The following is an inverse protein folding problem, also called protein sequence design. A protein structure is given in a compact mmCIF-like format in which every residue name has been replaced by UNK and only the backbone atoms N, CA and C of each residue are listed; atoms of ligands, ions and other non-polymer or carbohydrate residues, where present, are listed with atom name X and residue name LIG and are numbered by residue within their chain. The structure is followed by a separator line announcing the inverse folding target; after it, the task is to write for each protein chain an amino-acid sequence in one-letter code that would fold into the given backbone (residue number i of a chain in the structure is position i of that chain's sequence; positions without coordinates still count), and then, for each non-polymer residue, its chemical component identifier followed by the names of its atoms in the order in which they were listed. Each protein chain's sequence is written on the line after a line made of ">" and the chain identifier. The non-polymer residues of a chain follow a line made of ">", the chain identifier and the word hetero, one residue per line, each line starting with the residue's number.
data_IF_531383652689
#
_entry.id   IF_531383652689
#
_cell.length_a   1.000
_cell.length_b   1.000
_cell.length_c   1.000
_cell.angle_alpha   90.00
_cell.angle_beta   90.00
_cell.angle_gamma   90.00
#
_symmetry.space_group_name_H-M   'P 1'
#
loop_
_entity.id
_entity.type
_entity.pdbx_description
1 polymer ?
2 branched ?
3 non-polymer ?
4 non-polymer ?
5 non-polymer ?
6 water ?
#
# COMPACT_ATOMS: atom_id res chain seq x y z
N UNK A 1 -21.53 -21.89 -8.80
CA UNK A 1 -21.94 -22.61 -10.05
C UNK A 1 -23.33 -22.19 -10.45
N UNK A 2 -23.74 -22.61 -11.64
CA UNK A 2 -25.07 -22.27 -12.16
C UNK A 2 -26.16 -22.65 -11.14
N UNK A 3 -27.04 -21.70 -10.87
CA UNK A 3 -28.18 -21.92 -9.98
C UNK A 3 -27.89 -21.49 -8.54
N UNK A 4 -26.63 -21.30 -8.17
CA UNK A 4 -26.32 -20.79 -6.83
C UNK A 4 -26.97 -19.45 -6.57
N UNK A 5 -27.53 -19.28 -5.37
CA UNK A 5 -28.18 -18.02 -4.99
C UNK A 5 -27.22 -16.84 -5.27
N UNK A 6 -27.68 -15.88 -6.07
CA UNK A 6 -26.83 -14.77 -6.56
C UNK A 6 -27.62 -13.51 -6.92
N UNK A 7 -27.11 -12.31 -6.57
CA UNK A 7 -27.71 -11.09 -7.12
C UNK A 7 -27.66 -11.00 -8.61
N UNK A 8 -28.57 -10.20 -9.13
CA UNK A 8 -28.59 -9.93 -10.54
C UNK A 8 -27.25 -9.30 -10.90
N UNK A 9 -26.72 -9.60 -12.08
CA UNK A 9 -25.49 -9.01 -12.59
C UNK A 9 -24.21 -9.60 -11.97
N UNK A 10 -24.32 -10.66 -11.20
CA UNK A 10 -23.17 -11.23 -10.50
C UNK A 10 -23.12 -12.71 -10.83
N UNK A 11 -21.96 -13.30 -10.59
CA UNK A 11 -21.79 -14.76 -10.64
C UNK A 11 -21.37 -15.22 -9.25
N UNK A 12 -21.94 -16.32 -8.78
CA UNK A 12 -21.74 -16.76 -7.41
C UNK A 12 -21.38 -18.22 -7.35
N UNK A 13 -20.65 -18.53 -6.30
CA UNK A 13 -20.27 -19.90 -5.96
C UNK A 13 -20.48 -20.11 -4.48
N UNK A 14 -21.42 -20.95 -4.15
CA UNK A 14 -21.66 -21.30 -2.77
C UNK A 14 -20.49 -22.15 -2.24
N UNK A 15 -19.97 -23.07 -3.06
CA UNK A 15 -18.88 -23.94 -2.66
C UNK A 15 -17.63 -23.14 -2.30
N UNK A 16 -17.31 -22.13 -3.13
CA UNK A 16 -16.11 -21.29 -2.97
C UNK A 16 -16.38 -20.08 -2.05
N UNK A 17 -17.64 -19.92 -1.63
CA UNK A 17 -18.12 -18.73 -0.86
C UNK A 17 -17.71 -17.44 -1.48
N UNK A 18 -17.97 -17.32 -2.76
CA UNK A 18 -17.42 -16.27 -3.58
C UNK A 18 -18.49 -15.64 -4.45
N UNK A 19 -18.49 -14.31 -4.49
CA UNK A 19 -19.41 -13.54 -5.30
C UNK A 19 -18.59 -12.62 -6.20
N UNK A 20 -18.86 -12.62 -7.51
CA UNK A 20 -18.10 -11.76 -8.43
C UNK A 20 -19.07 -10.97 -9.25
N UNK A 21 -19.01 -9.64 -9.10
CA UNK A 21 -19.82 -8.73 -9.91
C UNK A 21 -18.82 -7.82 -10.57
N UNK A 22 -18.22 -8.30 -11.65
CA UNK A 22 -17.00 -7.77 -12.22
C UNK A 22 -17.23 -7.24 -13.64
N UNK A 23 -16.64 -6.09 -13.92
CA UNK A 23 -16.79 -5.44 -15.23
C UNK A 23 -18.22 -5.31 -15.71
N UNK A 24 -19.10 -4.91 -14.81
CA UNK A 24 -20.53 -4.82 -15.10
C UNK A 24 -21.04 -3.38 -15.10
N UNK A 25 -20.13 -2.40 -15.02
CA UNK A 25 -20.52 -0.99 -14.89
C UNK A 25 -21.56 -0.73 -13.79
N UNK A 26 -21.48 -1.48 -12.68
CA UNK A 26 -22.44 -1.25 -11.60
C UNK A 26 -22.24 0.13 -10.98
N UNK A 27 -23.35 0.75 -10.57
CA UNK A 27 -23.31 2.06 -9.92
C UNK A 27 -23.55 1.99 -8.42
N UNK A 28 -23.98 0.85 -7.93
CA UNK A 28 -24.15 0.72 -6.49
C UNK A 28 -23.81 -0.71 -6.11
N UNK A 29 -23.39 -0.92 -4.85
CA UNK A 29 -23.17 -2.28 -4.31
C UNK A 29 -24.50 -3.04 -4.34
N UNK A 30 -24.51 -4.28 -4.86
CA UNK A 30 -25.77 -5.01 -4.91
C UNK A 30 -26.36 -5.21 -3.51
N UNK A 31 -27.66 -5.10 -3.41
CA UNK A 31 -28.26 -5.09 -2.08
C UNK A 31 -28.47 -6.52 -1.49
N UNK A 32 -28.88 -7.47 -2.31
CA UNK A 32 -29.16 -8.84 -1.82
C UNK A 32 -27.93 -9.79 -1.95
N UNK A 33 -26.82 -9.39 -1.36
CA UNK A 33 -25.63 -10.25 -1.31
C UNK A 33 -25.91 -11.46 -0.44
N UNK A 34 -25.49 -12.65 -0.88
CA UNK A 34 -25.81 -13.80 -0.04
C UNK A 34 -24.96 -13.82 1.21
N UNK A 35 -25.55 -14.21 2.32
CA UNK A 35 -24.88 -14.19 3.63
C UNK A 35 -23.67 -15.14 3.74
N UNK A 36 -23.57 -16.12 2.85
CA UNK A 36 -22.44 -17.06 2.86
C UNK A 36 -21.09 -16.42 2.42
N UNK A 37 -21.17 -15.28 1.75
CA UNK A 37 -20.03 -14.75 1.03
C UNK A 37 -18.81 -14.49 1.94
N UNK A 38 -17.70 -15.07 1.51
CA UNK A 38 -16.39 -14.83 2.09
C UNK A 38 -15.52 -13.89 1.25
N UNK A 39 -15.60 -14.03 -0.07
CA UNK A 39 -14.79 -13.29 -1.02
C UNK A 39 -15.70 -12.56 -1.96
N UNK A 40 -15.62 -11.24 -1.96
CA UNK A 40 -16.50 -10.42 -2.79
C UNK A 40 -15.66 -9.57 -3.73
N UNK A 41 -15.94 -9.68 -5.01
CA UNK A 41 -15.21 -8.95 -6.04
C UNK A 41 -16.19 -8.03 -6.72
N UNK A 42 -15.90 -6.72 -6.66
CA UNK A 42 -16.72 -5.70 -7.30
C UNK A 42 -15.83 -4.73 -8.05
N UNK A 43 -15.03 -5.27 -8.95
CA UNK A 43 -14.03 -4.52 -9.66
C UNK A 43 -14.57 -4.17 -11.07
N UNK A 44 -14.01 -3.13 -11.67
CA UNK A 44 -14.41 -2.71 -13.02
C UNK A 44 -15.79 -2.09 -13.13
N UNK A 45 -16.26 -1.48 -12.06
CA UNK A 45 -17.57 -0.89 -12.02
C UNK A 45 -17.51 0.63 -12.05
N UNK A 46 -18.66 1.29 -11.89
CA UNK A 46 -18.73 2.75 -11.84
C UNK A 46 -19.42 3.23 -10.59
N UNK A 47 -18.86 2.87 -9.43
CA UNK A 47 -19.54 3.06 -8.17
C UNK A 47 -19.64 4.51 -7.64
N UNK A 48 -18.67 5.33 -7.95
CA UNK A 48 -18.58 6.77 -7.60
C UNK A 48 -18.37 7.06 -6.12
N UNK A 49 -19.30 6.61 -5.27
CA UNK A 49 -19.29 6.91 -3.87
C UNK A 49 -19.63 5.67 -3.10
N UNK A 50 -18.83 5.37 -2.09
CA UNK A 50 -19.14 4.29 -1.20
C UNK A 50 -19.69 4.89 0.10
N UNK A 51 -21.01 4.73 0.35
CA UNK A 51 -21.59 5.38 1.51
C UNK A 51 -21.33 4.66 2.81
N UNK A 52 -21.64 5.31 3.91
CA UNK A 52 -21.63 4.62 5.17
C UNK A 52 -22.49 3.39 5.08
N UNK A 53 -22.00 2.32 5.67
CA UNK A 53 -22.77 1.12 5.76
C UNK A 53 -23.08 0.49 4.44
N UNK A 54 -22.24 0.72 3.42
CA UNK A 54 -22.47 0.18 2.09
C UNK A 54 -22.65 -1.34 2.08
N UNK A 55 -22.07 -2.06 3.04
CA UNK A 55 -22.09 -3.53 3.12
C UNK A 55 -22.84 -4.10 4.34
N UNK A 56 -23.51 -3.21 5.08
CA UNK A 56 -24.23 -3.56 6.28
C UNK A 56 -25.57 -4.16 5.87
N UNK A 57 -25.86 -5.33 6.38
CA UNK A 57 -27.04 -6.10 5.94
C UNK A 57 -27.61 -6.74 7.19
N UNK A 58 -28.85 -7.22 7.12
CA UNK A 58 -29.51 -7.86 8.26
C UNK A 58 -30.04 -9.14 7.72
N UNK A 59 -29.47 -10.29 8.12
CA UNK A 59 -28.35 -10.50 9.03
C UNK A 59 -27.01 -10.02 8.34
N UNK A 60 -25.98 -9.74 9.14
CA UNK A 60 -24.80 -9.14 8.50
C UNK A 60 -24.04 -10.12 7.61
N UNK A 61 -23.13 -9.60 6.81
CA UNK A 61 -22.22 -10.46 6.04
C UNK A 61 -21.08 -10.83 6.96
N UNK A 62 -21.36 -11.72 7.87
CA UNK A 62 -20.47 -12.02 8.98
C UNK A 62 -19.26 -12.88 8.59
N UNK A 63 -19.27 -13.44 7.38
CA UNK A 63 -18.16 -14.22 6.90
C UNK A 63 -17.33 -13.49 5.87
N UNK A 64 -17.74 -12.29 5.46
CA UNK A 64 -17.02 -11.60 4.39
C UNK A 64 -15.63 -11.18 4.86
N UNK A 65 -14.61 -11.76 4.23
CA UNK A 65 -13.20 -11.65 4.68
C UNK A 65 -12.35 -10.98 3.67
N UNK A 66 -12.74 -10.97 2.39
CA UNK A 66 -11.92 -10.38 1.36
C UNK A 66 -12.82 -9.61 0.43
N UNK A 67 -12.53 -8.34 0.26
CA UNK A 67 -13.37 -7.44 -0.47
C UNK A 67 -12.48 -6.68 -1.46
N UNK A 68 -12.78 -6.81 -2.73
CA UNK A 68 -11.99 -6.18 -3.81
C UNK A 68 -12.81 -5.22 -4.61
N UNK A 69 -12.50 -3.94 -4.40
CA UNK A 69 -13.15 -2.86 -5.09
C UNK A 69 -12.25 -2.12 -6.04
N UNK A 70 -11.18 -2.75 -6.47
CA UNK A 70 -10.23 -2.09 -7.33
C UNK A 70 -10.85 -1.72 -8.70
N UNK A 71 -10.43 -0.59 -9.25
CA UNK A 71 -10.80 -0.19 -10.57
C UNK A 71 -12.28 0.10 -10.80
N UNK A 72 -12.98 0.70 -9.82
CA UNK A 72 -14.37 0.88 -9.87
C UNK A 72 -14.83 2.33 -9.85
N UNK A 73 -13.95 3.21 -10.28
CA UNK A 73 -14.23 4.62 -10.35
C UNK A 73 -14.79 5.20 -9.04
N UNK A 74 -14.30 4.70 -7.91
CA UNK A 74 -14.68 5.33 -6.66
C UNK A 74 -13.92 6.62 -6.49
N UNK A 75 -14.64 7.71 -6.26
CA UNK A 75 -13.97 8.97 -5.94
C UNK A 75 -14.16 9.44 -4.50
N UNK A 76 -15.06 8.77 -3.78
CA UNK A 76 -15.35 9.12 -2.38
C UNK A 76 -15.64 7.86 -1.59
N UNK A 77 -14.97 7.69 -0.44
CA UNK A 77 -15.31 6.62 0.49
C UNK A 77 -15.65 7.30 1.81
N UNK A 78 -16.91 7.18 2.22
CA UNK A 78 -17.41 7.94 3.33
C UNK A 78 -17.08 7.23 4.64
N UNK A 79 -17.19 7.97 5.72
CA UNK A 79 -17.03 7.45 7.08
C UNK A 79 -17.89 6.21 7.30
N UNK A 80 -17.31 5.13 7.85
CA UNK A 80 -18.12 3.97 8.17
C UNK A 80 -18.52 3.09 6.99
N UNK A 81 -17.91 3.31 5.82
CA UNK A 81 -18.16 2.50 4.64
C UNK A 81 -18.10 1.00 4.82
N UNK A 82 -17.29 0.54 5.75
CA UNK A 82 -17.02 -0.90 5.94
C UNK A 82 -17.52 -1.42 7.30
N UNK A 83 -18.42 -0.68 7.93
CA UNK A 83 -19.02 -1.12 9.16
C UNK A 83 -19.90 -2.37 8.96
N UNK A 84 -20.07 -3.13 10.06
CA UNK A 84 -20.83 -4.38 10.13
C UNK A 84 -20.26 -5.47 9.19
N UNK A 85 -18.95 -5.45 9.01
CA UNK A 85 -18.20 -6.55 8.38
C UNK A 85 -17.20 -7.05 9.39
N UNK A 86 -17.67 -7.84 10.35
CA UNK A 86 -16.78 -8.22 11.44
C UNK A 86 -15.62 -9.18 11.10
N UNK A 87 -15.63 -9.82 9.93
CA UNK A 87 -14.60 -10.77 9.50
C UNK A 87 -13.66 -10.21 8.45
N UNK A 88 -13.80 -8.93 8.12
CA UNK A 88 -13.07 -8.35 7.01
C UNK A 88 -11.57 -8.23 7.25
N UNK A 89 -10.81 -9.01 6.50
CA UNK A 89 -9.37 -9.11 6.66
C UNK A 89 -8.61 -8.48 5.54
N UNK A 90 -9.13 -8.45 4.31
CA UNK A 90 -8.35 -7.99 3.22
C UNK A 90 -9.23 -7.10 2.38
N UNK A 91 -8.79 -5.87 2.24
CA UNK A 91 -9.51 -4.86 1.44
C UNK A 91 -8.68 -4.22 0.37
N UNK A 92 -9.18 -4.21 -0.87
CA UNK A 92 -8.45 -3.61 -1.97
C UNK A 92 -9.22 -2.50 -2.59
N UNK A 93 -8.72 -1.27 -2.46
CA UNK A 93 -9.31 -0.08 -3.12
C UNK A 93 -8.43 0.49 -4.20
N UNK A 94 -7.52 -0.33 -4.72
CA UNK A 94 -6.58 0.22 -5.73
C UNK A 94 -7.25 0.71 -7.01
N UNK A 95 -6.50 1.53 -7.70
CA UNK A 95 -6.90 2.01 -9.02
C UNK A 95 -8.30 2.65 -9.02
N UNK A 96 -8.54 3.51 -8.02
CA UNK A 96 -9.69 4.32 -7.84
C UNK A 96 -9.20 5.70 -7.56
N UNK A 97 -9.74 6.71 -8.26
CA UNK A 97 -9.34 8.09 -8.07
C UNK A 97 -9.96 8.68 -6.79
N UNK A 98 -9.37 8.33 -5.63
CA UNK A 98 -9.98 8.63 -4.34
C UNK A 98 -9.71 10.01 -3.84
N UNK A 99 -10.42 10.97 -4.38
CA UNK A 99 -10.23 12.36 -4.02
C UNK A 99 -10.67 12.64 -2.59
N UNK A 100 -11.71 11.94 -2.14
CA UNK A 100 -12.25 12.12 -0.83
C UNK A 100 -12.30 10.80 -0.03
N UNK A 101 -11.28 10.58 0.76
CA UNK A 101 -11.19 9.38 1.62
C UNK A 101 -11.42 9.87 3.03
N UNK A 102 -12.56 9.52 3.60
CA UNK A 102 -12.87 9.96 4.93
C UNK A 102 -11.79 9.49 5.90
N UNK A 103 -11.39 10.34 6.86
CA UNK A 103 -10.55 9.82 7.95
C UNK A 103 -11.12 8.61 8.71
N UNK A 104 -12.42 8.43 8.67
CA UNK A 104 -13.11 7.34 9.40
C UNK A 104 -13.58 6.27 8.46
N UNK A 105 -13.02 6.26 7.25
CA UNK A 105 -13.39 5.21 6.25
C UNK A 105 -13.15 3.80 6.77
N UNK A 106 -12.09 3.59 7.53
CA UNK A 106 -11.71 2.22 7.99
C UNK A 106 -12.06 1.97 9.45
N UNK A 107 -12.13 3.05 10.24
CA UNK A 107 -12.36 2.92 11.69
C UNK A 107 -13.85 2.95 12.00
N UNK A 108 -14.65 3.53 11.11
CA UNK A 108 -16.04 3.77 11.45
C UNK A 108 -16.14 4.75 12.63
N UNK A 109 -17.22 4.70 13.40
CA UNK A 109 -17.39 5.59 14.60
C UNK A 109 -16.91 4.92 15.92
N UNK A 110 -17.50 5.29 17.06
CA UNK A 110 -17.28 4.59 18.32
C UNK A 110 -15.84 4.68 18.79
N UNK A 116 -11.77 -1.77 17.32
CA UNK A 116 -10.60 -2.05 16.45
C UNK A 116 -10.93 -2.90 15.22
N UNK A 117 -10.42 -2.46 14.07
CA UNK A 117 -10.78 -3.05 12.78
C UNK A 117 -10.22 -4.46 12.69
N UNK A 118 -10.95 -5.35 12.01
CA UNK A 118 -10.46 -6.71 11.75
C UNK A 118 -9.39 -6.75 10.65
N UNK A 119 -9.21 -5.63 9.95
CA UNK A 119 -8.32 -5.59 8.77
C UNK A 119 -6.90 -6.02 9.08
N UNK A 120 -6.39 -6.87 8.23
CA UNK A 120 -5.01 -7.37 8.28
C UNK A 120 -4.23 -6.91 7.04
N UNK A 121 -4.90 -6.71 5.90
CA UNK A 121 -4.25 -6.31 4.73
C UNK A 121 -5.05 -5.23 4.00
N UNK A 122 -4.40 -4.10 3.73
CA UNK A 122 -5.01 -2.98 3.05
C UNK A 122 -4.21 -2.59 1.82
N UNK A 123 -4.86 -2.64 0.65
CA UNK A 123 -4.22 -2.43 -0.66
C UNK A 123 -4.76 -1.19 -1.27
N UNK A 124 -3.90 -0.15 -1.32
CA UNK A 124 -4.28 1.19 -1.68
C UNK A 124 -3.30 1.72 -2.73
N UNK A 125 -3.06 0.92 -3.73
CA UNK A 125 -2.20 1.28 -4.83
C UNK A 125 -2.87 2.10 -5.88
N UNK A 126 -2.18 3.11 -6.30
CA UNK A 126 -2.61 3.94 -7.42
C UNK A 126 -4.03 4.56 -7.15
N UNK A 127 -4.17 5.16 -5.95
CA UNK A 127 -5.44 5.80 -5.53
C UNK A 127 -5.44 7.32 -5.75
N UNK A 128 -4.31 7.90 -6.18
CA UNK A 128 -4.19 9.34 -6.27
C UNK A 128 -4.94 9.75 -7.52
N UNK A 129 -5.87 10.67 -7.38
CA UNK A 129 -6.63 11.06 -8.59
C UNK A 129 -5.73 11.79 -9.56
N UNK A 130 -6.03 11.73 -10.90
CA UNK A 130 -5.43 12.64 -11.88
C UNK A 130 -5.64 14.09 -11.47
N UNK A 131 -4.66 14.93 -11.70
CA UNK A 131 -4.89 16.34 -11.45
C UNK A 131 -5.36 16.63 -10.00
N UNK A 132 -4.86 15.84 -9.05
CA UNK A 132 -5.19 16.02 -7.63
C UNK A 132 -4.70 17.37 -7.09
N UNK A 133 -3.73 17.99 -7.77
CA UNK A 133 -3.14 19.25 -7.29
C UNK A 133 -4.15 20.41 -7.22
N UNK A 134 -5.28 20.27 -7.92
CA UNK A 134 -6.44 21.16 -7.76
C UNK A 134 -6.91 21.31 -6.31
N UNK A 135 -6.72 20.24 -5.52
CA UNK A 135 -7.10 20.23 -4.13
C UNK A 135 -6.21 21.12 -3.29
N UNK A 136 -6.78 21.75 -2.28
CA UNK A 136 -5.98 22.41 -1.23
C UNK A 136 -5.95 21.51 -0.01
N UNK A 137 -5.49 20.29 -0.22
CA UNK A 137 -5.17 19.43 0.90
C UNK A 137 -4.13 18.44 0.43
N UNK A 138 -3.26 18.03 1.35
CA UNK A 138 -2.32 16.95 1.13
C UNK A 138 -3.03 15.58 0.88
N UNK A 139 -2.74 14.99 -0.27
CA UNK A 139 -3.29 13.67 -0.60
C UNK A 139 -2.68 12.64 0.34
N UNK A 140 -1.36 12.64 0.45
CA UNK A 140 -0.70 11.71 1.38
C UNK A 140 -1.22 11.91 2.82
N UNK A 141 -1.33 13.16 3.25
CA UNK A 141 -1.92 13.44 4.55
C UNK A 141 -3.32 12.88 4.75
N UNK A 142 -4.17 13.04 3.74
CA UNK A 142 -5.51 12.44 3.76
C UNK A 142 -5.49 10.95 3.98
N UNK A 143 -4.60 10.27 3.27
CA UNK A 143 -4.50 8.81 3.38
C UNK A 143 -3.98 8.48 4.76
N UNK A 144 -2.96 9.20 5.21
CA UNK A 144 -2.36 8.94 6.54
C UNK A 144 -3.39 9.06 7.63
N UNK A 145 -4.25 10.07 7.53
CA UNK A 145 -5.25 10.33 8.57
C UNK A 145 -6.24 9.18 8.67
N UNK A 146 -6.62 8.65 7.52
CA UNK A 146 -7.50 7.48 7.44
C UNK A 146 -6.83 6.23 8.03
N UNK A 147 -5.54 6.10 7.84
CA UNK A 147 -4.82 5.00 8.41
C UNK A 147 -4.68 5.03 9.90
N UNK A 148 -4.63 6.21 10.50
CA UNK A 148 -4.29 6.32 11.90
C UNK A 148 -5.53 6.59 12.75
N UNK A 149 -6.65 6.90 12.13
CA UNK A 149 -7.83 7.32 12.91
C UNK A 149 -8.25 6.29 13.94
N UNK A 150 -8.37 6.75 15.19
CA UNK A 150 -8.84 5.93 16.28
C UNK A 150 -7.87 4.85 16.68
N UNK A 151 -6.70 4.78 16.04
CA UNK A 151 -5.80 3.62 16.17
C UNK A 151 -6.55 2.33 15.87
N UNK A 152 -7.48 2.42 14.95
CA UNK A 152 -8.30 1.29 14.66
C UNK A 152 -7.52 0.18 13.97
N UNK A 153 -6.48 0.51 13.21
CA UNK A 153 -5.81 -0.55 12.40
C UNK A 153 -4.62 -1.26 13.09
N UNK A 154 -4.90 -1.77 14.29
CA UNK A 154 -3.92 -2.46 15.17
C UNK A 154 -3.48 -3.81 14.67
N UNK A 155 -4.32 -4.49 13.94
CA UNK A 155 -3.95 -5.77 13.44
C UNK A 155 -3.34 -5.65 12.07
N UNK A 156 -3.23 -4.42 11.49
CA UNK A 156 -2.75 -4.36 10.14
C UNK A 156 -1.36 -4.87 10.01
N UNK A 157 -1.19 -5.87 9.16
CA UNK A 157 0.08 -6.51 8.86
C UNK A 157 0.61 -6.18 7.45
N UNK A 158 -0.22 -5.80 6.51
CA UNK A 158 0.27 -5.55 5.23
C UNK A 158 -0.41 -4.32 4.67
N UNK A 159 0.42 -3.38 4.22
CA UNK A 159 -0.06 -2.14 3.63
C UNK A 159 0.65 -1.83 2.31
N UNK A 160 -0.16 -1.60 1.29
CA UNK A 160 0.36 -1.25 -0.03
C UNK A 160 -0.11 0.13 -0.42
N UNK A 161 0.85 0.99 -0.75
CA UNK A 161 0.60 2.39 -1.11
C UNK A 161 1.52 2.80 -2.28
N UNK A 162 1.60 1.92 -3.25
CA UNK A 162 2.32 2.23 -4.50
C UNK A 162 1.62 3.22 -5.38
N UNK A 163 2.46 3.85 -6.14
CA UNK A 163 1.95 4.64 -7.30
C UNK A 163 0.99 5.80 -6.92
N UNK A 164 1.36 6.54 -5.86
CA UNK A 164 0.49 7.59 -5.30
C UNK A 164 1.08 8.98 -5.26
N UNK A 165 2.21 9.18 -5.96
CA UNK A 165 2.96 10.47 -5.99
C UNK A 165 3.35 10.93 -4.61
N UNK A 166 3.60 10.01 -3.68
CA UNK A 166 3.95 10.45 -2.40
C UNK A 166 5.40 11.01 -2.43
N UNK A 167 5.61 12.09 -1.71
CA UNK A 167 6.90 12.77 -1.70
C UNK A 167 7.76 12.33 -0.49
N UNK A 168 7.17 11.67 0.49
CA UNK A 168 7.90 11.28 1.71
C UNK A 168 7.39 10.02 2.31
N UNK A 169 8.27 9.34 3.04
CA UNK A 169 7.84 8.13 3.73
C UNK A 169 7.11 8.58 5.00
N UNK A 170 5.83 8.18 5.16
CA UNK A 170 5.05 8.71 6.27
C UNK A 170 5.47 8.14 7.62
N UNK A 171 6.21 8.93 8.37
CA UNK A 171 6.80 8.47 9.59
C UNK A 171 5.78 7.95 10.63
N UNK A 172 4.65 8.63 10.73
CA UNK A 172 3.61 8.27 11.70
C UNK A 172 3.01 6.86 11.45
N UNK A 173 2.98 6.44 10.20
CA UNK A 173 2.47 5.13 9.82
C UNK A 173 3.36 4.08 10.47
N UNK A 174 4.67 4.21 10.27
CA UNK A 174 5.60 3.30 10.92
C UNK A 174 5.52 3.33 12.43
N UNK A 175 5.28 4.47 13.05
CA UNK A 175 5.31 4.51 14.52
C UNK A 175 4.02 3.99 15.13
N UNK A 176 2.90 4.14 14.42
CA UNK A 176 1.60 3.96 15.00
C UNK A 176 0.89 2.68 14.52
N UNK A 177 1.45 2.00 13.53
CA UNK A 177 0.90 0.68 13.10
C UNK A 177 1.89 -0.39 13.55
N UNK A 178 1.78 -0.84 14.80
CA UNK A 178 2.78 -1.69 15.42
C UNK A 178 2.89 -3.14 14.87
N UNK A 179 1.84 -3.61 14.21
CA UNK A 179 1.80 -4.96 13.63
C UNK A 179 2.30 -5.04 12.20
N UNK A 180 2.60 -3.90 11.57
CA UNK A 180 2.99 -3.95 10.17
C UNK A 180 4.21 -4.82 9.98
N UNK A 181 4.08 -5.73 9.02
CA UNK A 181 5.13 -6.62 8.58
C UNK A 181 5.56 -6.27 7.15
N UNK A 182 4.67 -5.72 6.35
CA UNK A 182 4.94 -5.56 4.93
C UNK A 182 4.43 -4.21 4.48
N UNK A 183 5.34 -3.37 3.99
CA UNK A 183 5.00 -2.03 3.50
C UNK A 183 5.52 -1.83 2.11
N UNK A 184 4.62 -1.42 1.21
CA UNK A 184 4.93 -1.14 -0.18
C UNK A 184 4.74 0.30 -0.53
N UNK A 185 5.87 0.97 -0.78
CA UNK A 185 5.83 2.36 -1.20
C UNK A 185 6.53 2.51 -2.55
N UNK A 186 6.49 1.46 -3.34
CA UNK A 186 7.07 1.52 -4.67
C UNK A 186 6.40 2.50 -5.61
N UNK A 187 7.16 3.00 -6.58
CA UNK A 187 6.63 3.89 -7.60
C UNK A 187 6.00 5.18 -7.05
N UNK A 188 6.64 5.77 -6.05
CA UNK A 188 6.26 7.06 -5.55
C UNK A 188 7.39 8.05 -5.96
N UNK A 189 7.52 9.17 -5.28
CA UNK A 189 8.59 10.14 -5.57
C UNK A 189 9.41 10.43 -4.36
N UNK A 190 9.68 9.42 -3.56
CA UNK A 190 10.49 9.60 -2.40
C UNK A 190 11.90 9.99 -2.83
N UNK A 191 12.49 10.97 -2.12
CA UNK A 191 13.89 11.37 -2.39
C UNK A 191 14.90 11.01 -1.34
N UNK A 192 14.51 10.90 -0.09
CA UNK A 192 15.47 10.44 0.90
C UNK A 192 14.77 9.79 2.03
N UNK A 193 15.53 9.13 2.87
CA UNK A 193 15.00 8.44 4.06
C UNK A 193 15.60 9.04 5.33
N UNK A 194 16.29 10.17 5.17
CA UNK A 194 17.07 10.77 6.23
C UNK A 194 16.36 11.05 7.56
N UNK A 195 15.15 11.59 7.51
CA UNK A 195 14.43 11.92 8.76
C UNK A 195 13.42 10.84 9.16
N UNK A 196 13.62 9.64 8.62
CA UNK A 196 12.81 8.49 8.96
C UNK A 196 13.64 7.55 9.83
N UNK A 197 13.06 7.06 10.93
CA UNK A 197 13.77 6.16 11.86
C UNK A 197 13.26 4.74 11.67
N UNK A 198 14.12 3.80 11.28
CA UNK A 198 13.71 2.39 11.22
C UNK A 198 14.23 1.64 12.45
N UNK A 199 14.75 2.37 13.45
CA UNK A 199 15.51 1.75 14.52
C UNK A 199 14.71 0.67 15.26
N UNK A 200 13.47 0.96 15.65
CA UNK A 200 12.69 0.02 16.46
C UNK A 200 11.63 -0.78 15.64
N UNK A 201 11.84 -0.93 14.35
CA UNK A 201 10.82 -1.58 13.51
C UNK A 201 10.91 -3.14 13.49
N UNK A 202 10.86 -3.75 14.68
CA UNK A 202 11.17 -5.18 14.80
C UNK A 202 10.30 -6.12 13.95
N UNK A 203 9.04 -5.75 13.73
CA UNK A 203 8.12 -6.62 13.10
C UNK A 203 8.26 -6.45 11.56
N UNK A 204 9.00 -5.46 11.03
CA UNK A 204 8.92 -5.17 9.56
C UNK A 204 9.78 -6.19 8.80
N UNK A 205 9.12 -6.95 7.94
CA UNK A 205 9.74 -8.04 7.22
C UNK A 205 10.04 -7.66 5.80
N UNK A 206 9.24 -6.74 5.24
CA UNK A 206 9.43 -6.37 3.90
C UNK A 206 9.11 -4.92 3.60
N UNK A 207 10.02 -4.23 2.94
CA UNK A 207 9.89 -2.83 2.60
C UNK A 207 10.25 -2.58 1.11
N UNK A 208 9.24 -2.20 0.32
CA UNK A 208 9.36 -1.98 -1.12
C UNK A 208 9.51 -0.51 -1.42
N UNK A 209 10.70 -0.12 -1.90
CA UNK A 209 10.99 1.24 -2.30
C UNK A 209 11.45 1.38 -3.74
N UNK A 210 11.15 0.40 -4.58
CA UNK A 210 11.52 0.41 -5.99
C UNK A 210 10.88 1.57 -6.61
N UNK A 211 11.51 2.05 -7.70
CA UNK A 211 10.92 3.03 -8.60
C UNK A 211 10.54 4.34 -7.90
N UNK A 212 11.36 4.78 -6.98
CA UNK A 212 11.25 6.06 -6.33
C UNK A 212 12.31 7.04 -6.89
N UNK A 213 12.69 8.07 -6.16
CA UNK A 213 13.67 9.02 -6.69
C UNK A 213 14.86 9.19 -5.72
N UNK A 214 15.18 8.09 -5.08
CA UNK A 214 16.20 8.05 -4.07
C UNK A 214 17.57 8.20 -4.75
N UNK A 215 18.38 9.10 -4.18
CA UNK A 215 19.72 9.40 -4.66
C UNK A 215 20.82 8.62 -3.92
N UNK A 216 20.64 8.38 -2.62
CA UNK A 216 21.68 7.74 -1.84
C UNK A 216 21.09 7.40 -0.49
N UNK A 217 21.58 6.35 0.14
CA UNK A 217 21.34 6.13 1.54
C UNK A 217 22.61 6.52 2.33
N UNK A 218 22.42 7.35 3.36
CA UNK A 218 23.53 7.82 4.17
C UNK A 218 23.75 6.88 5.34
N UNK A 219 24.86 7.09 6.04
CA UNK A 219 25.26 6.14 7.05
C UNK A 219 24.24 5.96 8.12
N UNK A 220 23.53 7.02 8.51
CA UNK A 220 22.49 6.89 9.50
C UNK A 220 21.46 5.82 9.22
N UNK A 221 20.85 5.87 8.04
CA UNK A 221 19.86 4.90 7.63
C UNK A 221 20.50 3.46 7.49
N UNK A 222 21.69 3.42 6.93
CA UNK A 222 22.41 2.14 6.72
C UNK A 222 22.60 1.47 8.09
N UNK A 223 23.08 2.29 9.04
CA UNK A 223 23.25 1.87 10.45
C UNK A 223 21.99 1.21 11.01
N UNK A 224 20.83 1.82 10.83
CA UNK A 224 19.57 1.31 11.39
C UNK A 224 19.02 0.08 10.70
N UNK A 225 19.22 0.03 9.39
CA UNK A 225 18.98 -1.17 8.61
C UNK A 225 20.02 -2.23 8.91
N UNK A 226 21.29 -1.83 9.02
CA UNK A 226 22.38 -2.77 9.45
C UNK A 226 22.02 -3.53 10.72
N UNK A 227 21.02 -3.04 11.45
CA UNK A 227 20.65 -3.58 12.76
C UNK A 227 19.27 -4.19 12.80
N UNK A 228 18.64 -4.30 11.63
CA UNK A 228 17.42 -5.06 11.50
C UNK A 228 17.83 -6.32 10.73
N UNK A 229 17.97 -7.44 11.43
CA UNK A 229 18.39 -8.63 10.66
C UNK A 229 17.30 -9.11 9.67
N UNK A 230 16.03 -9.00 10.08
CA UNK A 230 14.92 -9.79 9.50
C UNK A 230 14.12 -9.05 8.41
N UNK A 231 14.67 -8.01 7.87
CA UNK A 231 13.97 -7.22 6.85
C UNK A 231 14.56 -7.52 5.49
N UNK A 232 13.71 -7.42 4.48
CA UNK A 232 14.05 -7.51 3.11
C UNK A 232 13.68 -6.15 2.55
N UNK A 233 14.64 -5.43 1.99
CA UNK A 233 14.36 -4.14 1.35
C UNK A 233 14.56 -4.21 -0.14
N UNK A 234 13.67 -3.58 -0.89
CA UNK A 234 13.67 -3.65 -2.35
C UNK A 234 13.92 -2.25 -2.86
N UNK A 235 15.01 -2.08 -3.65
CA UNK A 235 15.56 -0.74 -4.04
C UNK A 235 15.74 -0.47 -5.53
N UNK A 236 15.25 -1.42 -6.31
CA UNK A 236 15.40 -1.44 -7.76
C UNK A 236 14.94 -0.13 -8.41
N UNK A 237 15.62 0.25 -9.49
CA UNK A 237 15.22 1.41 -10.28
C UNK A 237 15.00 2.69 -9.44
N UNK A 238 16.00 3.04 -8.64
CA UNK A 238 16.12 4.37 -8.12
C UNK A 238 17.31 5.05 -8.85
N UNK A 239 17.29 6.39 -8.98
CA UNK A 239 18.31 7.11 -9.73
C UNK A 239 19.53 7.44 -8.90
N UNK A 240 20.23 6.40 -8.44
CA UNK A 240 21.39 6.57 -7.60
C UNK A 240 22.48 7.48 -8.13
N UNK A 241 23.01 8.30 -7.23
CA UNK A 241 24.09 9.22 -7.54
C UNK A 241 25.39 8.66 -6.90
N UNK A 242 26.24 8.18 -7.79
CA UNK A 242 27.48 7.50 -7.49
C UNK A 242 28.63 8.50 -7.45
N UNK A 243 28.60 9.34 -6.41
CA UNK A 243 29.71 10.25 -6.11
C UNK A 243 30.30 9.83 -4.74
N UNK A 244 31.11 10.69 -4.11
CA UNK A 244 31.78 10.24 -2.89
C UNK A 244 30.82 9.98 -1.74
N UNK A 245 29.60 10.54 -1.79
CA UNK A 245 28.60 10.31 -0.71
C UNK A 245 27.96 8.91 -0.76
N UNK A 246 28.21 8.21 -1.86
CA UNK A 246 27.71 6.84 -2.11
C UNK A 246 28.65 5.79 -1.52
N UNK A 247 29.78 6.22 -0.96
CA UNK A 247 30.84 5.28 -0.59
C UNK A 247 30.37 4.36 0.50
N UNK A 248 29.74 4.92 1.54
CA UNK A 248 29.21 4.11 2.64
C UNK A 248 28.16 3.08 2.17
N UNK A 249 27.28 3.50 1.28
CA UNK A 249 26.23 2.64 0.83
C UNK A 249 26.79 1.47 0.01
N UNK A 250 27.77 1.74 -0.85
CA UNK A 250 28.36 0.66 -1.66
C UNK A 250 29.07 -0.35 -0.76
N UNK A 251 29.84 0.15 0.20
CA UNK A 251 30.46 -0.73 1.20
C UNK A 251 29.45 -1.63 1.89
N UNK A 252 28.38 -1.02 2.38
CA UNK A 252 27.31 -1.76 3.01
C UNK A 252 26.66 -2.77 2.07
N UNK A 253 26.38 -2.33 0.85
CA UNK A 253 25.72 -3.19 -0.08
C UNK A 253 26.48 -4.50 -0.36
N UNK A 254 27.80 -4.40 -0.42
CA UNK A 254 28.62 -5.55 -0.63
C UNK A 254 28.54 -6.53 0.56
N UNK A 255 28.30 -6.05 1.77
CA UNK A 255 28.28 -6.90 2.95
C UNK A 255 26.89 -7.46 3.28
N UNK A 256 25.86 -6.70 2.92
CA UNK A 256 24.52 -6.93 3.49
C UNK A 256 23.74 -8.03 2.83
N UNK A 257 22.84 -8.65 3.62
CA UNK A 257 21.87 -9.53 3.09
C UNK A 257 20.42 -8.90 3.04
N UNK A 258 20.27 -7.70 3.52
CA UNK A 258 18.97 -6.99 3.66
C UNK A 258 18.35 -6.66 2.30
N UNK A 259 19.19 -6.32 1.32
CA UNK A 259 18.68 -5.80 0.04
C UNK A 259 18.44 -6.90 -0.98
N UNK A 260 17.20 -6.99 -1.46
CA UNK A 260 16.81 -8.05 -2.33
C UNK A 260 17.13 -7.63 -3.71
N UNK A 261 17.76 -8.52 -4.48
CA UNK A 261 18.01 -8.19 -5.87
C UNK A 261 19.11 -7.12 -6.00
N UNK A 262 20.06 -7.14 -5.10
CA UNK A 262 21.02 -6.00 -4.98
C UNK A 262 21.89 -5.90 -6.21
N UNK A 263 21.99 -6.99 -6.96
CA UNK A 263 22.75 -7.01 -8.17
C UNK A 263 22.15 -6.15 -9.23
N UNK A 264 20.88 -5.74 -9.12
CA UNK A 264 20.28 -4.93 -10.16
C UNK A 264 20.48 -3.44 -10.04
N UNK A 265 20.94 -2.97 -8.90
CA UNK A 265 21.05 -1.53 -8.63
C UNK A 265 22.13 -0.91 -9.50
N UNK A 266 21.78 0.19 -10.20
CA UNK A 266 22.73 0.88 -11.07
C UNK A 266 22.70 2.41 -10.85
N UNK A 267 23.81 3.07 -11.20
CA UNK A 267 23.96 4.51 -11.04
C UNK A 267 23.16 5.15 -12.13
N UNK A 268 22.51 6.24 -11.79
CA UNK A 268 21.94 7.14 -12.80
C UNK A 268 22.85 8.33 -13.11
N UNK A 269 23.57 8.82 -12.08
CA UNK A 269 24.50 9.94 -12.16
C UNK A 269 25.75 9.64 -11.33
N UNK A 270 26.86 10.39 -11.57
CA UNK A 270 27.05 11.33 -12.67
C UNK A 270 27.19 10.63 -14.00
N UNK A 271 27.34 11.42 -15.05
CA UNK A 271 27.42 10.92 -16.42
C UNK A 271 28.45 9.79 -16.61
N UNK A 272 29.67 9.97 -16.08
CA UNK A 272 30.71 8.95 -16.23
C UNK A 272 30.39 7.59 -15.52
N UNK A 273 29.46 7.60 -14.57
CA UNK A 273 29.05 6.37 -13.87
C UNK A 273 27.69 5.86 -14.39
N UNK A 274 27.08 6.53 -15.38
CA UNK A 274 25.67 6.18 -15.69
C UNK A 274 25.57 4.72 -16.07
N UNK A 275 24.62 4.01 -15.49
CA UNK A 275 24.37 2.58 -15.74
C UNK A 275 25.37 1.59 -15.15
N UNK A 276 26.36 2.09 -14.41
CA UNK A 276 27.28 1.18 -13.76
C UNK A 276 26.54 0.49 -12.61
N UNK A 277 26.92 -0.77 -12.39
CA UNK A 277 26.33 -1.63 -11.34
C UNK A 277 26.97 -1.32 -9.98
N UNK A 278 26.17 -0.94 -8.97
CA UNK A 278 26.71 -0.46 -7.67
C UNK A 278 27.62 -1.48 -6.99
N UNK A 279 27.26 -2.75 -7.08
CA UNK A 279 28.11 -3.78 -6.43
C UNK A 279 29.51 -3.88 -7.02
N UNK A 280 29.68 -3.38 -8.25
CA UNK A 280 30.95 -3.45 -8.98
C UNK A 280 31.88 -2.23 -8.70
N UNK A 281 31.34 -1.22 -8.04
CA UNK A 281 32.07 0.01 -7.83
C UNK A 281 33.01 -0.08 -6.65
N UNK A 282 34.09 0.69 -6.69
CA UNK A 282 35.05 0.76 -5.59
C UNK A 282 35.31 2.23 -5.26
N UNK A 283 36.15 2.48 -4.27
CA UNK A 283 36.40 3.86 -3.81
C UNK A 283 36.87 4.78 -4.96
N UNK A 284 37.59 4.21 -5.91
CA UNK A 284 38.17 4.96 -7.02
C UNK A 284 37.08 5.46 -7.96
N UNK A 285 35.97 4.74 -8.04
CA UNK A 285 34.90 5.17 -8.89
C UNK A 285 34.10 6.35 -8.28
N UNK A 286 34.15 6.46 -6.95
CA UNK A 286 33.23 7.31 -6.17
C UNK A 286 34.01 8.53 -5.69
N UNK A 287 33.88 9.61 -6.44
CA UNK A 287 34.66 10.82 -6.20
C UNK A 287 33.73 12.04 -6.24
N UNK A 288 34.10 13.18 -5.65
CA UNK A 288 33.24 14.37 -5.67
C UNK A 288 33.86 15.55 -6.43
#
# INVERSE_FOLDING_TARGET
>A
ETGDQCPALCECSEAARTVKCVNRNLTEVPTDLPAYVRNLFLTGNQLAVLPAGAFARRPPLAELAALNLSGSRLDEVRAGAFEHLPSLRQLDLSHNPLADLSPFAFSGSNASVSAPSPLVELILNHIVPPEDERQNRSFEGMVVAALLAGRALQGLRRLELASNHFLYLPRDVLAQLPSLRHLDLSNNSLVSLTYVSFRNLTHLESLHLEDNALKVLHNGTLAELQGLPHIRVFLDNNPWVCDCHMADMVTWLKETEVVQGKDRLTCAYPEKMRNRVLLELNSADLDCDGTETSQVAPA
#
